data_IF_916125565162
#
_entry.id   IF_916125565162
#
_cell.length_a   1.000
_cell.length_b   1.000
_cell.length_c   1.000
_cell.angle_alpha   90.00
_cell.angle_beta   90.00
_cell.angle_gamma   90.00
#
_symmetry.space_group_name_H-M   'P 1'
#
loop_
_entity.id
_entity.type
_entity.pdbx_description
1 polymer ?
#
# COMPACT_ATOMS: atom_id res chain seq x y z
N UNK A 1 -14.01 8.77 -6.75
CA UNK A 1 -14.10 8.02 -7.69
C UNK A 1 -14.32 9.81 -8.52
N UNK A 2 -15.27 10.61 -8.34
CA UNK A 2 -15.35 12.03 -8.99
C UNK A 2 -14.08 12.87 -9.04
N UNK A 3 -13.74 13.07 -7.46
CA UNK A 3 -12.41 13.82 -7.14
C UNK A 3 -10.95 13.55 -8.18
N UNK A 4 -10.77 11.97 -8.01
CA UNK A 4 -9.77 11.37 -8.58
C UNK A 4 -9.64 11.52 -9.97
N UNK A 5 -11.24 11.86 -10.28
CA UNK A 5 -11.59 12.00 -12.46
C UNK A 5 -11.68 13.04 -12.49
N UNK A 6 -11.06 14.16 -11.71
CA UNK A 6 -11.18 15.50 -12.56
C UNK A 6 -10.39 16.10 -12.44
N UNK A 7 -9.13 16.22 -11.50
CA UNK A 7 -7.80 16.57 -10.68
C UNK A 7 -6.75 16.18 -11.17
N UNK A 8 -6.61 14.95 -11.35
CA UNK A 8 -5.47 14.11 -10.99
C UNK A 8 -4.79 13.28 -12.24
N UNK A 9 -5.19 13.25 -12.92
CA UNK A 9 -4.18 13.18 -13.93
C UNK A 9 -3.20 13.78 -14.82
N UNK A 10 -4.30 15.29 -14.85
CA UNK A 10 -2.95 16.10 -14.62
C UNK A 10 -2.10 16.94 -13.80
N UNK A 11 -2.96 16.25 -12.15
CA UNK A 11 -1.16 16.73 -11.06
C UNK A 11 -0.21 15.60 -10.97
N UNK A 12 -0.82 14.12 -11.62
CA UNK A 12 0.28 13.32 -11.61
C UNK A 12 0.92 13.16 -12.89
N UNK A 13 0.71 13.49 -13.78
CA UNK A 13 1.81 14.17 -15.19
C UNK A 13 2.22 15.44 -14.73
N UNK A 14 2.51 16.19 -13.74
CA UNK A 14 3.12 17.55 -13.36
C UNK A 14 4.66 16.68 -12.46
N UNK A 15 5.82 17.61 -13.90
CA UNK A 15 6.94 16.77 -13.40
C UNK A 15 7.75 16.54 -11.75
N UNK A 16 6.95 17.76 -11.07
CA UNK A 16 6.81 18.14 -9.51
C UNK A 16 6.39 16.97 -9.02
N UNK A 17 5.06 16.47 -8.67
CA UNK A 17 3.72 15.78 -8.29
C UNK A 17 4.79 13.90 -8.46
N UNK A 18 5.27 13.67 -9.71
CA UNK A 18 5.86 12.63 -10.23
C UNK A 18 7.42 12.20 -9.65
N UNK A 19 8.10 13.45 -9.68
CA UNK A 19 9.30 13.82 -8.35
C UNK A 19 9.17 12.99 -7.01
N UNK A 20 8.02 14.06 -6.18
CA UNK A 20 7.80 13.89 -5.04
C UNK A 20 7.37 12.50 -5.13
N UNK A 21 6.05 11.47 -5.88
CA UNK A 21 5.90 10.34 -5.76
C UNK A 21 7.26 9.50 -5.58
N UNK A 22 8.26 9.51 -6.43
CA UNK A 22 9.59 8.68 -6.61
C UNK A 22 9.93 9.31 -5.18
N UNK A 23 10.50 10.43 -4.54
CA UNK A 23 11.23 10.47 -3.47
C UNK A 23 10.19 9.81 -2.18
N UNK A 24 8.84 10.16 -2.02
CA UNK A 24 8.18 9.56 -1.21
C UNK A 24 8.21 7.95 -1.07
N UNK A 25 8.17 7.14 -2.10
CA UNK A 25 7.95 6.12 -2.14
C UNK A 25 9.06 5.48 -1.65
N UNK A 26 10.48 6.11 -2.54
CA UNK A 26 11.60 5.58 -1.80
C UNK A 26 11.83 5.49 -0.11
N UNK A 27 11.58 6.75 0.54
CA UNK A 27 11.86 7.10 1.84
C UNK A 27 10.73 6.05 2.32
N UNK A 28 9.40 6.00 2.30
CA UNK A 28 8.85 5.12 2.93
C UNK A 28 9.40 3.53 2.44
N UNK A 29 9.43 3.13 1.82
CA UNK A 29 9.80 2.08 1.99
C UNK A 29 10.99 1.50 1.93
N UNK A 30 12.04 2.27 2.00
CA UNK A 30 13.35 2.01 3.13
C UNK A 30 13.03 2.11 4.36
N UNK A 31 12.37 3.30 5.47
CA UNK A 31 12.02 3.14 6.00
C UNK A 31 11.36 1.95 7.08
N UNK A 32 9.76 1.92 6.51
CA UNK A 32 9.57 0.88 6.26
C UNK A 32 10.09 -0.81 6.74
N UNK A 33 11.16 -1.06 5.34
CA UNK A 33 11.90 -2.30 5.25
C UNK A 33 12.99 -2.21 6.57
N UNK A 34 13.43 -1.11 7.01
CA UNK A 34 14.34 -1.01 8.12
C UNK A 34 13.97 -1.20 9.12
N UNK A 35 12.91 -0.37 9.43
CA UNK A 35 12.13 -1.03 10.73
C UNK A 35 11.52 -2.56 10.77
N UNK A 36 10.83 -3.11 9.95
CA UNK A 36 10.60 -4.02 9.76
C UNK A 36 11.63 -5.27 10.20
N UNK A 37 12.80 -5.27 9.51
CA UNK A 37 13.92 -6.02 10.19
C UNK A 37 14.14 -5.78 11.38
N UNK A 38 14.64 -3.92 11.64
CA UNK A 38 14.63 -4.02 13.26
C UNK A 38 13.74 -4.59 14.18
N UNK A 39 12.50 -4.83 14.33
CA UNK A 39 11.36 -4.71 14.86
C UNK A 39 11.39 -7.03 14.42
N UNK A 40 11.78 -7.23 13.41
CA UNK A 40 11.51 -8.53 13.27
C UNK A 40 12.62 -9.39 14.49
N UNK A 41 13.45 -8.50 14.74
CA UNK A 41 13.78 -9.73 16.21
C UNK A 41 13.48 -9.06 17.39
N UNK A 42 11.86 -8.53 17.31
CA UNK A 42 11.50 -7.78 19.17
C UNK A 42 10.20 -8.99 19.16
N UNK A 43 9.66 -9.62 18.00
CA UNK A 43 8.24 -10.02 17.85
C UNK A 43 8.06 -11.43 19.15
N UNK A 44 7.75 -9.96 20.32
CA UNK A 44 7.20 -11.07 21.34
C UNK A 44 6.07 -11.45 21.37
N UNK A 45 6.06 -12.79 21.85
CA UNK A 45 4.68 -13.24 22.63
C UNK A 45 3.95 -12.58 22.81
N UNK A 46 4.14 -11.43 24.00
CA UNK A 46 2.78 -10.54 24.80
C UNK A 46 2.25 -9.80 23.58
N UNK A 47 2.60 -9.08 22.70
CA UNK A 47 2.26 -8.71 21.59
C UNK A 47 1.44 -9.22 20.80
N UNK A 48 1.27 -10.59 20.69
CA UNK A 48 0.21 -11.55 20.10
C UNK A 48 -0.58 -11.74 20.87
N UNK A 49 -0.63 -11.44 22.30
CA UNK A 49 -1.92 -11.98 22.98
C UNK A 49 -2.49 -10.35 23.42
N UNK A 50 -3.86 -9.89 22.61
CA UNK A 50 -4.17 -8.71 22.20
C UNK A 50 -4.57 -7.87 24.11
N UNK A 51 -3.39 -6.88 23.97
CA UNK A 51 -3.35 -5.97 25.35
C UNK A 51 -4.58 -5.23 25.21
N UNK A 52 -5.34 -5.48 26.23
CA UNK A 52 -6.68 -4.75 26.60
C UNK A 52 -7.62 -3.95 25.94
N UNK A 53 -7.34 -3.66 24.55
CA UNK A 53 -7.95 -2.61 24.10
C UNK A 53 -9.61 -3.51 23.32
N UNK A 54 -10.30 -2.62 23.51
CA UNK A 54 -11.77 -2.85 22.86
C UNK A 54 -11.70 -3.31 21.35
N UNK A 55 -12.60 -3.90 20.91
CA UNK A 55 -12.84 -4.29 19.33
C UNK A 55 -12.79 -2.92 18.71
N UNK A 56 -13.34 -1.70 19.05
CA UNK A 56 -13.75 -0.62 18.32
C UNK A 56 -12.74 0.15 17.94
N UNK A 57 -11.33 0.27 19.27
CA UNK A 57 -10.13 0.88 19.36
C UNK A 57 -9.23 0.71 18.35
N UNK A 58 -9.21 -0.61 18.21
CA UNK A 58 -8.16 -1.81 17.39
C UNK A 58 -8.94 -1.43 16.00
N UNK A 59 -10.34 -1.20 15.30
CA UNK A 59 -10.73 -0.93 14.73
C UNK A 59 -10.33 0.47 14.00
N UNK A 60 -10.81 1.27 15.08
CA UNK A 60 -10.97 2.58 14.26
C UNK A 60 -8.88 3.10 14.44
N UNK A 61 -8.03 2.41 14.98
CA UNK A 61 -6.51 2.45 15.27
C UNK A 61 -6.42 2.50 13.62
N UNK A 62 -6.82 1.13 13.19
CA UNK A 62 -6.50 0.38 11.86
C UNK A 62 -7.48 1.12 10.81
N UNK A 63 -8.25 1.50 10.75
CA UNK A 63 -9.44 2.75 10.13
C UNK A 63 -8.49 4.06 9.91
N UNK A 64 -8.26 4.51 11.20
CA UNK A 64 -7.46 5.71 10.44
C UNK A 64 -6.01 5.56 10.12
N UNK A 65 -5.57 4.75 10.59
CA UNK A 65 -3.85 4.41 9.86
C UNK A 65 -3.89 4.05 8.56
N UNK A 66 -5.08 3.05 8.20
CA UNK A 66 -5.56 2.95 6.50
C UNK A 66 -5.70 4.25 5.87
N UNK A 67 -6.43 4.99 6.49
CA UNK A 67 -7.67 6.06 5.75
C UNK A 67 -6.23 7.37 5.43
N UNK A 68 -5.51 7.74 6.43
CA UNK A 68 -4.42 8.36 6.32
C UNK A 68 -3.31 7.97 6.13
N UNK A 69 -2.84 6.61 5.72
CA UNK A 69 -1.69 5.86 4.97
C UNK A 69 -1.05 6.65 3.68
N UNK A 70 -0.35 7.47 3.53
CA UNK A 70 -0.30 8.35 2.70
C UNK A 70 0.12 7.16 1.15
N UNK A 71 0.79 5.93 1.34
CA UNK A 71 1.38 5.07 0.60
C UNK A 71 -0.07 4.36 0.05
N UNK A 72 -0.98 4.32 0.51
CA UNK A 72 -2.49 4.00 0.14
C UNK A 72 -3.04 4.85 -0.44
N UNK A 73 -3.38 6.17 0.12
CA UNK A 73 -3.71 7.11 -1.10
C UNK A 73 -3.14 7.29 -1.98
N UNK A 74 -1.29 7.11 -2.14
CA UNK A 74 -0.72 7.30 -3.54
C UNK A 74 -1.11 6.23 -4.60
N UNK A 75 -1.03 4.92 -3.97
CA UNK A 75 -1.51 3.92 -4.53
C UNK A 75 -2.79 4.00 -5.52
N UNK A 76 -4.07 4.28 -4.32
CA UNK A 76 -5.56 4.61 -5.16
C UNK A 76 -5.48 5.39 -5.88
N UNK A 77 -4.56 6.42 -6.06
CA UNK A 77 -4.44 7.59 -6.75
C UNK A 77 -3.32 7.09 -7.86
N UNK A 78 -2.43 6.44 -7.70
CA UNK A 78 -1.67 6.58 -9.21
C UNK A 78 -2.05 5.16 -10.03
N UNK A 79 -2.71 4.14 -9.33
CA UNK A 79 -2.89 2.93 -10.15
C UNK A 79 -4.28 2.82 -10.09
N UNK A 80 -5.17 3.07 -9.53
CA UNK A 80 -7.04 3.43 -9.64
C UNK A 80 -7.24 4.30 -10.68
N UNK A 81 -6.07 5.64 -10.61
CA UNK A 81 -6.92 7.11 -11.22
C UNK A 81 -6.05 7.01 -12.70
N UNK A 82 -5.46 6.31 -13.18
CA UNK A 82 -4.83 6.30 -14.07
C UNK A 82 -5.61 4.74 -15.01
N UNK A 83 -5.65 3.74 -14.11
CA UNK A 83 -6.99 2.72 -14.94
C UNK A 83 -8.14 3.45 -15.40
N UNK A 84 -8.49 4.27 -14.00
CA UNK A 84 -10.19 4.95 -14.56
C UNK A 84 -9.91 5.76 -15.27
N UNK A 85 -8.60 6.99 -15.99
CA UNK A 85 -8.36 7.56 -17.05
C UNK A 85 -8.20 6.86 -18.61
N UNK A 86 -8.03 5.86 -18.32
CA UNK A 86 -7.63 5.29 -19.80
C UNK A 86 -9.52 4.67 -20.03
N UNK A 87 -10.02 3.78 -18.87
CA UNK A 87 -11.18 3.28 -19.30
C UNK A 87 -12.51 4.28 -19.43
N UNK A 88 -11.93 5.53 -19.08
CA UNK A 88 -13.39 6.89 -19.40
C UNK A 88 -12.53 7.50 -20.40
N UNK A 89 -11.58 7.47 -20.96
CA UNK A 89 -11.44 7.97 -22.69
C UNK A 89 -11.86 6.90 -23.53
N UNK A 90 -11.54 5.53 -23.34
CA UNK A 90 -12.34 4.49 -24.26
C UNK A 90 -13.27 3.91 -24.32
N UNK A 91 -14.21 4.31 -22.93
CA UNK A 91 -15.79 3.26 -23.15
C UNK A 91 -16.63 4.63 -22.11
N UNK A 92 -18.17 4.79 -22.68
CA UNK A 92 -19.11 5.44 -21.95
C UNK A 92 -19.29 5.44 -20.76
N UNK A 93 -19.87 6.33 -20.01
CA UNK A 93 -19.66 6.31 -18.53
C UNK A 93 -20.71 5.09 -17.68
N UNK A 94 -21.21 4.94 -18.43
CA UNK A 94 -21.91 3.65 -17.95
C UNK A 94 -20.66 2.30 -17.54
N UNK A 95 -20.26 1.80 -18.61
CA UNK A 95 -19.04 0.89 -18.60
C UNK A 95 -18.21 1.30 -17.23
N UNK A 96 -18.23 2.80 -17.15
CA UNK A 96 -16.78 3.16 -15.97
C UNK A 96 -17.82 2.67 -14.81
N UNK A 97 -18.78 2.65 -14.69
CA UNK A 97 -19.12 2.37 -13.07
C UNK A 97 -19.20 1.05 -13.07
N UNK A 98 -19.49 0.26 -14.19
CA UNK A 98 -19.20 -1.46 -13.57
C UNK A 98 -17.85 -2.00 -13.73
N UNK A 99 -16.73 -1.23 -14.15
CA UNK A 99 -15.46 -1.56 -13.67
C UNK A 99 -15.00 -1.20 -12.31
N UNK A 100 -15.64 0.36 -12.35
CA UNK A 100 -15.04 0.59 -11.00
C UNK A 100 -15.80 -0.46 -9.65
N UNK A 101 -16.86 -0.81 -9.92
CA UNK A 101 -17.34 -1.79 -9.03
C UNK A 101 -16.95 -3.08 -9.43
N UNK A 102 -16.15 -3.52 -10.68
CA UNK A 102 -15.58 -4.75 -10.34
C UNK A 102 -14.28 -4.87 -9.67
N UNK A 103 -13.69 -3.48 -9.90
CA UNK A 103 -12.57 -3.23 -8.70
C UNK A 103 -12.93 -3.54 -7.05
N UNK A 104 -13.55 -2.59 -7.24
CA UNK A 104 -14.29 -2.68 -5.00
C UNK A 104 -14.74 -4.49 -4.95
N UNK A 105 -15.47 -4.49 -6.00
CA UNK A 105 -15.48 -6.10 -5.31
C UNK A 105 -14.50 -7.11 -5.56
N UNK A 106 -13.40 -7.05 -6.06
CA UNK A 106 -12.35 -7.90 -6.52
C UNK A 106 -11.15 -7.42 -5.32
N UNK A 107 -11.18 -6.33 -4.78
CA UNK A 107 -10.31 -5.73 -3.33
C UNK A 107 -11.00 -6.43 -2.25
N UNK A 108 -12.39 -6.20 -2.58
CA UNK A 108 -13.17 -6.75 -1.35
C UNK A 108 -12.98 -8.09 -1.45
N UNK A 109 -13.13 -9.27 -2.03
CA UNK A 109 -12.96 -11.11 -2.48
C UNK A 109 -11.33 -11.04 -1.94
N UNK A 110 -10.61 -10.26 -2.37
CA UNK A 110 -9.68 -10.48 -2.07
C UNK A 110 -9.09 -10.18 -0.37
N UNK A 111 -9.23 -8.78 0.03
CA UNK A 111 -9.42 -8.90 1.54
C UNK A 111 -9.63 -9.85 2.91
N UNK A 112 -11.07 -10.72 2.45
CA UNK A 112 -11.90 -11.65 2.79
C UNK A 112 -11.12 -12.60 3.02
N UNK A 113 -10.55 -12.84 1.50
CA UNK A 113 -10.21 -14.07 1.67
C UNK A 113 -8.22 -14.10 1.79
N UNK A 114 -7.68 -13.30 2.10
CA UNK A 114 -6.51 -13.53 2.76
C UNK A 114 -7.00 -12.86 4.38
N UNK A 115 -7.97 -12.20 4.82
CA UNK A 115 -8.49 -12.44 5.90
C UNK A 115 -8.82 -13.92 6.84
N UNK A 116 -9.20 -14.62 5.89
CA UNK A 116 -9.69 -16.08 5.99
C UNK A 116 -8.27 -16.98 6.19
N UNK A 117 -7.29 -16.68 5.10
CA UNK A 117 -6.28 -17.47 5.01
C UNK A 117 -5.36 -17.11 5.97
N UNK A 118 -5.23 -15.65 6.62
CA UNK A 118 -4.25 -14.98 7.47
C UNK A 118 -4.85 -16.11 8.98
N UNK A 119 -6.02 -16.41 9.43
CA UNK A 119 -6.86 -16.83 10.51
C UNK A 119 -6.42 -17.89 9.96
N UNK A 120 -6.09 -19.21 8.89
CA UNK A 120 -5.79 -20.28 9.45
C UNK A 120 -4.17 -20.62 9.49
N UNK A 121 -3.38 -19.56 8.47
CA UNK A 121 -1.63 -20.00 8.81
C UNK A 121 -1.39 -19.36 9.88
N UNK A 122 -2.36 -18.48 10.97
CA UNK A 122 -1.59 -18.03 12.26
C UNK A 122 -1.45 -19.08 12.96
N UNK A 123 -2.47 -20.53 13.02
CA UNK A 123 -1.96 -21.74 13.26
C UNK A 123 -0.48 -22.49 13.19
N UNK A 124 0.18 -22.17 12.12
CA UNK A 124 1.00 -22.20 11.68
C UNK A 124 2.82 -21.25 11.62
N UNK A 125 1.91 -20.10 12.17
CA UNK A 125 3.57 -19.22 12.07
C UNK A 125 3.76 -19.52 13.39
N UNK A 126 4.84 -20.33 13.24
CA UNK A 126 6.05 -20.00 14.58
C UNK A 126 6.88 -18.67 14.53
N UNK A 127 6.97 -18.16 16.13
CA UNK A 127 8.20 -16.99 16.13
C UNK A 127 9.31 -16.75 15.35
N UNK A 128 9.64 -18.12 14.90
CA UNK A 128 11.07 -18.25 14.01
C UNK A 128 10.52 -17.99 12.55
N UNK A 129 9.66 -18.69 12.07
CA UNK A 129 9.32 -18.53 10.70
C UNK A 129 8.70 -16.69 10.42
N UNK A 130 7.99 -16.50 11.35
CA UNK A 130 7.75 -14.96 11.25
C UNK A 130 8.80 -13.92 11.65
N UNK A 131 9.91 -14.39 12.14
CA UNK A 131 11.15 -13.60 12.21
C UNK A 131 11.85 -13.37 10.31
N UNK A 132 11.94 -14.07 9.89
CA UNK A 132 12.57 -14.84 9.01
C UNK A 132 11.71 -13.69 7.66
N UNK A 133 10.19 -14.02 7.81
CA UNK A 133 8.87 -13.58 6.86
C UNK A 133 9.51 -12.13 7.26
N UNK A 134 9.61 -11.24 8.15
CA UNK A 134 9.85 -9.97 8.15
C UNK A 134 11.09 -9.51 7.62
N UNK A 135 12.14 -10.18 7.97
CA UNK A 135 13.72 -10.06 7.56
C UNK A 135 13.32 -10.20 6.17
N UNK A 136 12.94 -10.78 5.12
CA UNK A 136 12.89 -11.19 3.57
C UNK A 136 11.98 -9.81 3.25
N UNK A 137 11.15 -9.84 3.76
CA UNK A 137 10.10 -8.46 2.77
C UNK A 137 10.63 -7.17 3.22
N UNK A 138 11.59 -7.20 4.36
CA UNK A 138 11.86 -5.52 5.04
C UNK A 138 13.37 -5.75 3.82
N UNK A 139 14.02 -7.13 3.52
CA UNK A 139 14.97 -6.49 2.63
C UNK A 139 14.59 -6.39 1.16
N UNK A 140 13.23 -6.67 0.82
CA UNK A 140 12.53 -6.77 -0.36
C UNK A 140 11.88 -5.29 -0.41
N UNK A 141 11.55 -4.69 0.86
CA UNK A 141 11.27 -3.65 0.59
C UNK A 141 12.01 -2.00 0.67
N UNK A 142 13.77 -2.79 0.93
CA UNK A 142 14.86 -1.62 0.89
C UNK A 142 15.18 -1.72 -0.61
N UNK A 143 15.33 -3.17 -0.97
CA UNK A 143 15.50 -3.22 -2.88
C UNK A 143 14.39 -2.21 -3.72
N UNK A 144 13.10 -2.99 -3.16
CA UNK A 144 12.18 -1.70 -4.22
C UNK A 144 12.68 -0.23 -3.81
N UNK A 145 12.76 0.19 -2.17
CA UNK A 145 13.22 1.53 -2.21
C UNK A 145 14.03 1.99 -2.77
N UNK A 146 15.30 1.40 -3.20
CA UNK A 146 16.21 2.07 -4.05
C UNK A 146 16.14 1.89 -5.14
N UNK A 147 14.76 0.93 -5.99
CA UNK A 147 14.89 1.42 -6.99
C UNK A 147 14.05 2.78 -7.69
N UNK A 148 12.91 2.86 -6.56
CA UNK A 148 12.55 3.95 -6.54
C UNK A 148 13.18 5.83 -6.45
N UNK A 149 14.34 5.31 -5.49
CA UNK A 149 15.56 5.93 -5.62
C UNK A 149 16.36 6.86 -6.85
N UNK A 150 16.60 5.69 -7.63
CA UNK A 150 16.79 5.59 -8.46
C UNK A 150 16.07 6.45 -9.41
N UNK A 151 14.82 6.23 -9.48
CA UNK A 151 14.12 6.79 -10.63
C UNK A 151 13.62 8.38 -10.46
N UNK A 152 13.77 8.57 -9.30
CA UNK A 152 13.56 9.74 -8.84
C UNK A 152 15.01 10.48 -9.17
N UNK A 153 16.25 10.18 -9.38
CA UNK A 153 17.27 10.83 -9.53
C UNK A 153 17.24 10.51 -11.28
N UNK A 154 17.06 10.09 -11.93
CA UNK A 154 16.48 10.02 -13.06
C UNK A 154 15.97 10.50 -13.68
N UNK A 155 15.09 11.23 -13.30
CA UNK A 155 13.59 11.80 -13.30
C UNK A 155 14.23 13.59 -13.27
N UNK A 156 15.18 13.63 -11.78
CA UNK A 156 15.40 14.99 -11.63
C UNK A 156 16.83 15.77 -11.82
N UNK A 157 17.76 14.45 -12.52
CA UNK A 157 19.00 15.00 -13.02
C UNK A 157 19.20 14.72 -14.70
N UNK A 158 18.29 13.78 -15.47
CA UNK A 158 18.89 13.49 -16.74
C UNK A 158 17.28 13.54 -17.20
N UNK A 159 16.69 14.69 -17.56
CA UNK A 159 15.73 14.99 -18.05
C UNK A 159 15.76 14.65 -19.68
#
# INVERSE_FOLDING_TARGET
MLLVYLGMIHLLNAPFVKAFLWMFGFFVLVYTGIESIKNAGVISESELRGNGNTLTNSFLAGFLMSLFNPLSILFWLGIYGSILANVANTYPVQQLLIFSGAIVLGVLLWDVTMAAASSIFRRFLKTGLLKTISWMSGLSLIGFGFYFGVQAFQLLFFR
#
